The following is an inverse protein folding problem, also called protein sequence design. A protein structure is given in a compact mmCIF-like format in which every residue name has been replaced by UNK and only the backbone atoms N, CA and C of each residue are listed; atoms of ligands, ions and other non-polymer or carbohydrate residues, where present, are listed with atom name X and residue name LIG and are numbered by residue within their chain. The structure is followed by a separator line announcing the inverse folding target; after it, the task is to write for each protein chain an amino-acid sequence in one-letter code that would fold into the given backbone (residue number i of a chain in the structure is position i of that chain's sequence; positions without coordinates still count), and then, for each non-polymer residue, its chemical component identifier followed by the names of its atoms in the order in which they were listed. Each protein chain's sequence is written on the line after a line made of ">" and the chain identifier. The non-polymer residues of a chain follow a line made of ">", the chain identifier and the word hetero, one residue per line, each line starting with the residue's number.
data_IF_136803495006
#
_entry.id   IF_136803495006
#
_cell.length_a   1.000
_cell.length_b   1.000
_cell.length_c   1.000
_cell.angle_alpha   90.00
_cell.angle_beta   90.00
_cell.angle_gamma   90.00
#
_symmetry.space_group_name_H-M   'P 1'
#
loop_
_entity.id
_entity.type
_entity.pdbx_description
1 polymer ?
#
# COMPACT_ATOMS: atom_id res chain seq x y z
N UNK A 1 -14.53 -2.09 -0.43
CA UNK A 1 -13.15 -1.75 -0.26
C UNK A 1 -12.27 -1.58 -1.60
N UNK A 2 -11.84 -0.69 -2.13
CA UNK A 2 -11.23 -0.63 -3.23
C UNK A 2 -9.72 -1.35 -2.99
N UNK A 3 -9.09 -1.38 -2.28
CA UNK A 3 -7.43 -1.77 -1.72
C UNK A 3 -7.41 -1.02 -1.15
N UNK A 4 -5.71 -1.11 -0.47
CA UNK A 4 -4.84 -0.82 0.08
C UNK A 4 -3.47 -0.09 -0.84
N UNK A 5 -2.71 0.07 -0.38
CA UNK A 5 -1.37 1.04 -0.65
C UNK A 5 -0.44 0.92 0.47
N UNK A 6 0.73 0.28 -0.11
CA UNK A 6 2.18 0.14 0.84
C UNK A 6 3.34 0.53 0.02
N UNK A 7 3.75 1.75 0.52
CA UNK A 7 4.80 2.65 -0.14
C UNK A 7 6.04 2.57 0.01
N UNK A 8 7.09 1.78 -0.66
CA UNK A 8 8.59 1.63 -0.43
C UNK A 8 9.01 3.01 -0.87
N UNK A 9 9.75 3.54 0.23
CA UNK A 9 10.13 5.18 0.01
C UNK A 9 11.78 4.94 0.53
N UNK A 10 12.60 4.79 -0.62
CA UNK A 10 14.14 5.26 0.03
C UNK A 10 14.24 6.09 0.13
N UNK A 11 15.77 6.58 1.25
CA UNK A 11 16.40 7.67 0.34
C UNK A 11 17.21 7.70 -0.61
N UNK A 12 17.72 8.66 -0.84
CA UNK A 12 18.94 9.05 -2.31
C UNK A 12 19.55 7.83 -3.13
N UNK A 13 20.11 7.32 -1.68
CA UNK A 13 21.52 6.21 -2.04
C UNK A 13 20.76 4.32 -2.19
N UNK A 14 19.47 4.59 -1.82
CA UNK A 14 18.47 3.15 -2.06
C UNK A 14 18.87 2.44 -1.30
N UNK A 15 19.52 2.88 -0.08
CA UNK A 15 20.16 1.15 1.09
C UNK A 15 19.41 1.65 2.54
N UNK A 16 18.49 2.59 2.87
CA UNK A 16 17.23 2.98 3.80
C UNK A 16 15.85 2.85 2.84
N UNK A 17 14.77 2.04 4.01
CA UNK A 17 13.82 2.31 3.82
C UNK A 17 13.71 3.55 4.89
N UNK A 18 12.30 4.36 4.57
CA UNK A 18 11.52 5.01 5.40
C UNK A 18 10.26 3.89 5.96
N UNK A 19 10.31 3.81 7.40
CA UNK A 19 8.85 3.28 8.28
C UNK A 19 8.69 4.37 9.07
N UNK A 20 7.03 4.02 9.41
CA UNK A 20 6.65 4.97 10.66
C UNK A 20 6.11 4.09 11.69
N UNK A 21 6.51 4.53 12.85
CA UNK A 21 5.95 3.94 14.26
C UNK A 21 4.77 3.87 13.89
N UNK A 22 3.78 2.62 14.50
CA UNK A 22 2.21 3.03 14.41
C UNK A 22 2.17 3.71 16.19
N UNK A 23 1.61 4.44 16.10
CA UNK A 23 0.46 4.94 17.25
C UNK A 23 -0.71 4.18 17.60
N UNK A 24 -1.57 3.71 17.14
CA UNK A 24 -2.98 3.17 16.84
C UNK A 24 -2.92 1.53 16.60
N UNK A 25 -3.40 0.78 17.87
CA UNK A 25 -3.89 -0.46 17.75
C UNK A 25 -4.55 -0.86 16.10
N UNK A 26 -4.54 -2.36 15.41
CA UNK A 26 -3.45 -2.73 16.01
C UNK A 26 -2.30 -2.71 15.76
N UNK A 27 -1.38 -3.57 15.91
CA UNK A 27 0.00 -3.64 16.11
C UNK A 27 0.42 -2.59 16.43
N UNK A 28 -0.17 -1.59 17.87
CA UNK A 28 0.92 -0.46 18.41
C UNK A 28 2.32 -0.23 18.60
N UNK A 29 3.30 0.41 18.39
CA UNK A 29 4.62 0.29 18.92
C UNK A 29 5.84 -0.20 17.74
N UNK A 30 5.43 -0.86 16.46
CA UNK A 30 5.55 -1.80 15.61
C UNK A 30 5.83 -0.75 14.62
N UNK A 31 7.05 -0.95 13.82
CA UNK A 31 7.45 -0.38 12.64
C UNK A 31 6.44 -0.73 11.44
N UNK A 32 6.05 0.01 10.21
CA UNK A 32 5.21 -0.25 9.35
C UNK A 32 5.49 0.13 8.48
N UNK A 33 5.97 0.04 6.95
CA UNK A 33 5.74 1.10 5.61
C UNK A 33 4.43 2.12 5.65
N UNK A 34 4.48 3.27 4.96
CA UNK A 34 3.82 4.40 5.15
C UNK A 34 2.73 3.53 4.22
N UNK A 35 1.15 3.90 4.35
CA UNK A 35 0.15 3.86 3.23
C UNK A 35 -1.02 3.30 4.38
N UNK A 36 -2.09 2.93 3.14
CA UNK A 36 -3.49 3.08 4.27
C UNK A 36 -4.57 2.45 3.10
N UNK A 37 -5.75 2.86 3.44
CA UNK A 37 -6.89 2.26 2.61
C UNK A 37 -6.86 3.38 1.38
N UNK A 38 -7.50 2.74 0.39
CA UNK A 38 -7.84 3.53 -0.79
C UNK A 38 -9.33 3.90 -0.81
N UNK A 39 -9.67 5.17 -0.95
CA UNK A 39 -11.18 5.79 -0.39
C UNK A 39 -11.60 5.71 -1.35
N UNK A 40 -13.06 5.60 -1.88
CA UNK A 40 -14.16 5.52 -2.67
C UNK A 40 -13.76 6.09 -4.16
N UNK A 41 -13.43 7.54 -3.63
CA UNK A 41 -13.37 8.87 -4.62
C UNK A 41 -11.70 8.83 -4.49
N UNK A 42 -10.96 8.50 -4.48
CA UNK A 42 -9.48 8.54 -4.58
C UNK A 42 -8.87 7.30 -5.73
N UNK A 43 -8.10 7.70 -6.84
CA UNK A 43 -7.48 6.73 -7.32
C UNK A 43 -6.53 6.44 -6.44
N UNK A 44 -5.95 5.29 -7.13
CA UNK A 44 -4.49 4.70 -5.91
C UNK A 44 -3.85 5.81 -6.09
N UNK A 45 -2.64 6.20 -6.66
CA UNK A 45 -2.11 7.10 -6.79
C UNK A 45 -2.15 8.04 -6.06
N UNK A 46 -3.08 8.78 -6.36
CA UNK A 46 -3.76 10.39 -5.42
C UNK A 46 -3.94 9.42 -3.51
N UNK A 47 -4.69 8.66 -3.02
CA UNK A 47 -4.57 7.88 -1.97
C UNK A 47 -3.17 7.42 -1.43
N UNK A 48 -2.04 7.17 -2.56
CA UNK A 48 -0.59 6.81 -2.22
C UNK A 48 0.11 8.27 -1.70
N UNK A 49 -0.27 9.52 -2.59
CA UNK A 49 0.25 10.92 -2.07
C UNK A 49 -0.91 11.44 -0.30
N UNK A 50 -1.98 11.02 -0.24
CA UNK A 50 -2.64 11.37 0.98
C UNK A 50 -1.79 10.56 2.28
N UNK A 51 -1.49 9.64 2.07
CA UNK A 51 -1.09 8.91 2.97
C UNK A 51 0.27 9.58 3.37
N UNK A 52 1.17 9.45 2.30
CA UNK A 52 2.66 10.01 2.42
C UNK A 52 1.97 11.11 3.50
N UNK A 53 1.27 12.15 2.63
CA UNK A 53 1.78 13.53 3.51
C UNK A 53 1.20 13.21 5.22
N UNK A 54 0.28 12.34 5.23
CA UNK A 54 -0.56 12.49 6.68
C UNK A 54 0.50 12.00 7.84
N UNK A 55 1.09 10.71 6.87
CA UNK A 55 1.96 10.20 7.82
C UNK A 55 3.40 10.82 8.14
N UNK A 56 3.77 11.47 7.38
CA UNK A 56 5.42 11.62 7.28
C UNK A 56 5.52 13.40 6.40
N UNK A 57 4.63 13.93 6.33
CA UNK A 57 4.67 15.11 5.61
C UNK A 57 5.19 15.81 4.27
N UNK A 58 5.77 14.35 4.07
CA UNK A 58 6.64 14.54 2.35
C UNK A 58 4.95 14.43 1.48
N UNK A 59 5.31 15.20 0.44
CA UNK A 59 4.65 15.46 -0.74
C UNK A 59 5.00 14.68 -2.00
N UNK A 60 3.83 15.17 -3.16
CA UNK A 60 3.92 14.80 -4.56
C UNK A 60 5.69 15.35 -4.91
N UNK A 61 5.62 16.72 -4.57
CA UNK A 61 6.35 17.74 -4.68
C UNK A 61 8.03 16.74 -4.31
N UNK A 62 8.14 16.57 -3.24
CA UNK A 62 9.45 15.76 -2.87
C UNK A 62 9.89 14.28 -4.01
N UNK A 63 8.55 13.63 -4.51
CA UNK A 63 8.63 12.45 -4.45
C UNK A 63 8.00 12.09 -6.50
N UNK A 64 8.49 11.01 -6.79
CA UNK A 64 7.96 10.61 -7.82
C UNK A 64 7.63 9.04 -8.04
N UNK A 65 5.92 8.71 -7.67
CA UNK A 65 5.81 6.56 -7.70
C UNK A 65 5.65 6.02 -9.01
N UNK A 66 6.17 5.46 -8.52
CA UNK A 66 6.41 4.42 -9.96
C UNK A 66 5.74 2.94 -9.50
N UNK A 67 4.64 2.50 -10.24
CA UNK A 67 4.14 1.11 -9.53
C UNK A 67 4.98 0.10 -10.01
N UNK A 68 4.87 -0.92 -8.99
CA UNK A 68 5.72 -1.73 -8.68
C UNK A 68 5.05 -3.06 -9.01
N UNK A 69 4.18 -3.94 -8.06
CA UNK A 69 3.49 -4.73 -8.01
C UNK A 69 1.43 -4.27 -7.65
N UNK A 70 1.24 -5.48 -8.45
CA UNK A 70 -0.35 -5.62 -7.15
C UNK A 70 -0.15 -6.77 -6.50
N UNK A 71 -0.43 -6.73 -5.12
CA UNK A 71 -1.06 -8.25 -4.24
C UNK A 71 -2.47 -8.30 -3.96
N UNK A 72 -2.55 -9.03 -4.85
CA UNK A 72 -4.25 -9.63 -5.10
C UNK A 72 -4.61 -11.41 -4.36
N UNK A 73 -5.27 -11.00 -3.52
CA UNK A 73 -5.29 -11.92 -2.41
C UNK A 73 -6.67 -12.68 -2.77
N UNK A 74 -7.04 -14.00 -3.22
CA UNK A 74 -8.48 -14.56 -4.06
C UNK A 74 -8.58 -15.58 -2.31
N UNK A 75 -9.99 -15.14 -1.93
CA UNK A 75 -10.06 -15.85 -0.69
C UNK A 75 -10.93 -17.13 -1.16
N UNK A 76 -11.80 -17.55 -2.44
CA UNK A 76 -11.81 -18.49 -2.76
C UNK A 76 -10.71 -19.24 -4.01
N UNK A 77 -10.78 -20.61 -3.57
CA UNK A 77 -10.06 -21.39 -4.21
C UNK A 77 -10.98 -22.12 -5.66
N UNK A 78 -10.61 -21.43 -6.75
CA UNK A 78 -10.89 -21.85 -7.98
C UNK A 78 -10.93 -23.34 -7.63
N UNK A 79 -11.89 -23.92 -7.46
CA UNK A 79 -12.20 -25.60 -7.56
C UNK A 79 -12.14 -26.08 -9.47
N UNK A 80 -11.47 -26.30 -9.84
CA UNK A 80 -11.06 -27.03 -10.93
C UNK A 80 -12.11 -28.04 -11.54
N UNK A 81 -14.00 -27.61 -10.89
CA UNK A 81 -14.69 -28.56 -10.90
C UNK A 81 -15.49 -28.29 -12.47
N UNK A 82 -15.23 -27.08 -12.89
CA UNK A 82 -16.35 -26.66 -14.07
C UNK A 82 -15.25 -27.32 -15.42
N UNK A 83 -14.84 -28.29 -15.47
CA UNK A 83 -13.85 -28.50 -16.70
C UNK A 83 -14.08 -29.64 -17.05
N UNK A 84 -14.74 -30.11 -16.18
CA UNK A 84 -15.28 -31.78 -16.79
C UNK A 84 -16.44 -31.77 -16.81
N UNK A 85 -17.79 -30.89 -17.47
CA UNK A 85 -19.03 -31.57 -17.70
C UNK A 85 -18.51 -32.05 -18.96
N UNK A 86 -18.84 -33.44 -19.40
CA UNK A 86 -19.11 -33.57 -20.67
C UNK A 86 -20.04 -33.35 -21.64
#
# INVERSE_FOLDING_TARGET
>A
MQGYNVLMIYNKDMDQLLMCKRLKNPYKGLSNLVGGKIETEETGIESAYRELTEETAISKEDIIFHHLMDLKYFSKIVMWKDMLAD
#
